data_IF_010594611843
#
_entry.id   IF_010594611843
#
_cell.length_a   1.000
_cell.length_b   1.000
_cell.length_c   1.000
_cell.angle_alpha   90.00
_cell.angle_beta   90.00
_cell.angle_gamma   90.00
#
_symmetry.space_group_name_H-M   'P 1'
#
loop_
_entity.id
_entity.type
_entity.pdbx_description
1 polymer ?
#
# COMPACT_ATOMS: atom_id res chain seq x y z
N UNK A 1 -2.60 0.81 40.70
CA UNK A 1 -2.73 -0.18 39.63
C UNK A 1 -3.51 -0.34 38.07
N UNK A 2 -4.43 0.13 38.29
CA UNK A 2 -5.37 0.17 36.96
C UNK A 2 -5.21 1.00 35.78
N UNK A 3 -4.17 2.59 36.16
CA UNK A 3 -3.61 3.38 34.90
C UNK A 3 -2.48 2.78 34.71
N UNK A 4 -1.91 1.88 34.75
CA UNK A 4 -0.80 1.48 33.50
C UNK A 4 -1.35 0.33 32.89
N UNK A 5 -2.60 -0.35 33.23
CA UNK A 5 -2.67 -0.94 32.16
C UNK A 5 -3.68 -0.48 30.92
N UNK A 6 -4.54 0.56 31.53
CA UNK A 6 -5.31 1.65 30.31
C UNK A 6 -3.99 2.26 29.84
N UNK A 7 -2.66 2.53 29.98
CA UNK A 7 -1.57 2.89 29.35
C UNK A 7 -1.27 2.06 28.54
N UNK A 8 -0.97 1.03 28.53
CA UNK A 8 -0.14 -0.27 28.32
C UNK A 8 -1.41 -0.86 27.06
N UNK A 9 -2.74 -0.79 27.16
CA UNK A 9 -3.56 -0.58 26.13
C UNK A 9 -3.79 0.45 25.31
N UNK A 10 -3.74 1.47 25.67
CA UNK A 10 -3.54 2.79 24.10
C UNK A 10 -2.50 2.85 23.85
N UNK A 11 -1.16 2.06 24.08
CA UNK A 11 -0.09 2.13 23.51
C UNK A 11 0.11 0.74 22.47
N UNK A 12 -0.69 0.14 23.17
CA UNK A 12 -0.52 -1.78 22.06
C UNK A 12 -1.83 -1.17 20.80
N UNK A 13 -2.62 -0.60 21.55
CA UNK A 13 -3.80 -0.54 20.32
C UNK A 13 -3.37 0.82 19.32
N UNK A 14 -2.72 1.79 19.90
CA UNK A 14 -2.15 2.77 18.84
C UNK A 14 -0.86 2.47 18.21
N UNK A 15 0.16 1.69 18.73
CA UNK A 15 1.29 0.96 17.98
C UNK A 15 0.82 0.00 17.24
N UNK A 16 0.35 -1.23 17.43
CA UNK A 16 0.11 -2.61 16.19
C UNK A 16 0.12 -1.71 15.24
N UNK A 17 0.67 -2.34 14.15
CA UNK A 17 0.78 -2.29 13.33
C UNK A 17 -0.61 -2.96 12.73
N UNK A 18 -1.42 -2.75 11.77
CA UNK A 18 -2.26 -3.60 11.21
C UNK A 18 -2.50 -3.73 9.80
N UNK A 19 -1.91 -5.14 9.22
CA UNK A 19 -1.79 -5.23 7.81
C UNK A 19 -3.46 -4.44 7.36
N UNK A 20 -3.13 -3.97 6.05
CA UNK A 20 -4.28 -3.68 4.98
C UNK A 20 -3.94 -4.20 3.28
N UNK A 21 -4.56 -3.76 2.74
CA UNK A 21 -5.21 -4.23 1.56
C UNK A 21 -5.71 -3.11 0.88
N UNK A 22 -4.98 -2.92 -0.08
CA UNK A 22 -6.14 -1.25 -0.86
C UNK A 22 -5.47 -1.94 -2.11
N UNK A 23 -7.11 -1.40 -2.61
CA UNK A 23 -6.52 -1.45 -4.78
C UNK A 23 -7.29 -0.43 -4.79
N UNK A 24 -6.63 0.67 -5.75
CA UNK A 24 -6.83 1.99 -6.27
C UNK A 24 -7.05 1.50 -7.83
N UNK A 25 -8.40 2.64 -8.51
CA UNK A 25 -8.72 2.73 -9.49
C UNK A 25 -7.93 3.93 -9.97
N UNK A 26 -7.43 4.10 -11.10
CA UNK A 26 -7.14 5.76 -11.45
C UNK A 26 -8.14 5.49 -12.83
N UNK A 27 -8.28 6.95 -13.12
CA UNK A 27 -8.95 7.34 -14.44
C UNK A 27 -7.75 6.58 -15.71
N UNK A 28 -8.35 5.68 -16.66
CA UNK A 28 -7.75 5.15 -17.62
C UNK A 28 -7.38 6.17 -18.64
N UNK A 29 -7.61 7.24 -18.98
CA UNK A 29 -6.73 8.55 -19.59
C UNK A 29 -5.70 8.93 -19.77
N UNK A 30 -5.13 9.14 -18.48
CA UNK A 30 -3.77 9.33 -17.46
C UNK A 30 -2.82 9.35 -18.61
N UNK A 31 -1.91 10.38 -19.41
CA UNK A 31 -0.43 10.38 -19.63
C UNK A 31 0.27 9.39 -18.40
N UNK A 32 1.10 8.69 -19.06
CA UNK A 32 1.86 7.63 -18.08
C UNK A 32 2.72 8.26 -17.37
N UNK A 33 3.41 9.46 -17.56
CA UNK A 33 3.86 10.74 -16.61
C UNK A 33 3.19 10.38 -15.43
N UNK A 34 1.69 11.39 -15.53
CA UNK A 34 1.14 11.82 -14.54
C UNK A 34 0.86 10.42 -13.78
N UNK A 35 0.47 9.49 -13.76
CA UNK A 35 -0.66 8.13 -13.49
C UNK A 35 0.88 7.74 -12.85
N UNK A 36 2.28 7.86 -13.11
CA UNK A 36 3.19 7.53 -11.92
C UNK A 36 3.33 7.69 -11.18
N UNK A 37 3.40 9.42 -11.12
CA UNK A 37 2.82 10.69 -10.09
C UNK A 37 1.93 9.88 -9.30
N UNK A 38 0.97 9.98 -9.50
CA UNK A 38 -0.33 9.67 -8.74
C UNK A 38 0.24 8.52 -8.01
N UNK A 39 0.31 7.55 -8.48
CA UNK A 39 0.91 6.13 -7.86
C UNK A 39 1.95 6.42 -6.74
N UNK A 40 3.25 7.03 -7.04
CA UNK A 40 4.19 7.51 -6.06
C UNK A 40 3.47 8.29 -5.08
N UNK A 41 2.77 8.76 -5.20
CA UNK A 41 1.87 9.87 -4.08
C UNK A 41 0.75 8.89 -3.26
N UNK A 42 0.30 8.10 -3.89
CA UNK A 42 -0.28 6.98 -2.92
C UNK A 42 0.70 6.44 -2.32
N UNK A 43 1.99 5.97 -2.47
CA UNK A 43 2.90 4.99 -1.48
C UNK A 43 3.47 6.36 -0.33
N UNK A 44 3.45 7.68 -0.69
CA UNK A 44 3.91 8.53 0.05
C UNK A 44 2.54 8.73 1.42
N UNK A 45 1.62 9.23 1.28
CA UNK A 45 0.30 9.05 1.55
C UNK A 45 0.31 8.00 2.92
N UNK A 46 0.75 6.78 2.29
CA UNK A 46 0.93 5.23 3.11
C UNK A 46 1.92 5.75 4.39
N UNK A 47 3.18 6.62 3.92
CA UNK A 47 4.52 6.35 4.53
C UNK A 47 4.27 8.00 5.57
N UNK A 48 3.86 8.73 4.82
CA UNK A 48 3.36 9.67 6.07
C UNK A 48 2.60 9.64 7.39
N UNK A 49 1.70 8.72 6.90
CA UNK A 49 0.43 8.08 7.48
C UNK A 49 1.29 7.46 9.09
N UNK A 50 2.79 7.25 8.54
CA UNK A 50 3.80 6.24 9.43
C UNK A 50 3.21 4.46 8.83
N UNK A 51 2.71 4.34 7.73
CA UNK A 51 2.64 3.06 7.11
C UNK A 51 4.12 2.55 6.39
N UNK A 52 4.29 1.38 6.31
CA UNK A 52 5.43 0.68 5.65
C UNK A 52 4.20 -0.02 4.50
N UNK A 53 4.83 0.02 2.72
CA UNK A 53 4.11 -0.56 1.80
C UNK A 53 5.32 -2.01 1.27
N UNK A 54 4.43 -3.11 1.77
CA UNK A 54 4.96 -4.26 1.50
C UNK A 54 5.05 -4.46 0.28
N UNK A 55 4.08 -4.59 -0.60
CA UNK A 55 3.97 -5.00 -1.79
C UNK A 55 2.80 -4.07 -2.68
N UNK A 56 3.56 -3.79 -4.21
CA UNK A 56 2.97 -3.05 -5.00
C UNK A 56 2.44 -3.63 -6.30
N UNK A 57 1.31 -4.38 -6.49
CA UNK A 57 1.05 -4.95 -7.66
C UNK A 57 -0.02 -4.16 -8.67
N UNK A 58 0.52 -4.28 -9.81
CA UNK A 58 -0.26 -3.23 -11.19
C UNK A 58 -0.33 -4.61 -11.68
N UNK A 59 -2.45 -3.96 -11.91
CA UNK A 59 -3.03 -4.78 -12.81
C UNK A 59 -3.06 -4.30 -14.25
N UNK A 60 -2.86 -3.15 -14.14
CA UNK A 60 -3.01 -2.55 -15.57
C UNK A 60 -4.42 -1.71 -15.77
N UNK A 61 -4.98 -1.65 -16.96
CA UNK A 61 -6.38 -1.18 -17.95
C UNK A 61 -7.13 -2.71 -17.62
N UNK A 62 -8.43 -2.46 -17.11
CA UNK A 62 -9.65 -3.43 -16.72
C UNK A 62 -10.79 -2.74 -17.12
N UNK A 63 -12.07 -3.42 -17.56
CA UNK A 63 -13.26 -2.45 -17.50
C UNK A 63 -14.16 -2.73 -16.20
N UNK A 64 -15.11 -1.98 -16.13
CA UNK A 64 -15.55 -1.47 -15.34
C UNK A 64 -17.12 -2.18 -15.43
N UNK A 65 -17.49 -2.60 -14.73
CA UNK A 65 -19.30 -3.62 -14.81
C UNK A 65 -19.83 -2.47 -14.82
N UNK A 66 -20.07 -1.18 -14.47
CA UNK A 66 -20.64 0.32 -14.63
C UNK A 66 -19.87 1.59 -14.92
N UNK A 67 -20.55 2.46 -15.37
CA UNK A 67 -19.76 3.91 -15.49
C UNK A 67 -19.74 4.25 -14.76
N UNK A 68 -18.33 4.66 -14.11
CA UNK A 68 -18.10 5.69 -13.07
C UNK A 68 -17.29 6.64 -13.64
N UNK A 69 -17.54 7.93 -13.17
CA UNK A 69 -17.22 9.42 -13.52
C UNK A 69 -17.07 9.31 -14.86
N UNK A 70 -17.96 8.70 -15.51
CA UNK A 70 -17.75 9.27 -17.35
C UNK A 70 -16.93 7.85 -17.52
N UNK A 71 -16.44 6.91 -17.26
CA UNK A 71 -15.13 6.18 -17.36
C UNK A 71 -15.64 4.43 -17.65
N UNK A 72 -15.73 4.11 -18.56
CA UNK A 72 -16.16 2.55 -18.94
C UNK A 72 -14.62 1.53 -18.23
N UNK A 73 -13.86 2.06 -18.15
CA UNK A 73 -12.21 1.49 -18.01
C UNK A 73 -11.54 2.05 -16.60
N UNK A 74 -10.88 1.47 -16.17
CA UNK A 74 -9.80 2.09 -14.88
C UNK A 74 -8.35 1.15 -14.84
N UNK A 75 -7.60 2.10 -14.50
CA UNK A 75 -5.90 0.96 -14.04
C UNK A 75 -6.31 1.44 -13.04
N UNK A 76 -5.68 -0.28 -12.46
CA UNK A 76 -5.58 -0.99 -11.33
C UNK A 76 -4.39 -1.35 -10.28
N UNK A 77 -3.98 -0.80 -9.44
CA UNK A 77 -3.02 -0.71 -8.70
C UNK A 77 -3.45 -1.65 -7.36
N UNK A 78 -2.54 -2.39 -7.06
CA UNK A 78 -3.28 -3.23 -5.91
C UNK A 78 -1.54 -2.81 -4.82
N UNK A 79 -2.38 -3.02 -3.45
CA UNK A 79 -0.76 -1.79 -2.60
C UNK A 79 -1.46 -3.34 -1.06
N UNK A 80 -0.44 -3.77 -0.73
CA UNK A 80 -0.48 -4.67 0.61
C UNK A 80 0.44 -3.62 1.70
N UNK A 81 -0.14 -3.07 2.62
CA UNK A 81 0.86 -2.22 3.25
C UNK A 81 0.42 -2.31 4.93
N UNK A 82 1.53 -1.92 5.86
CA UNK A 82 0.69 -2.22 7.40
C UNK A 82 1.03 -0.73 7.26
N UNK A 83 -0.41 -0.10 8.68
CA UNK A 83 -0.61 0.86 8.97
C UNK A 83 -1.00 0.98 10.76
N UNK A 84 -0.35 1.92 11.42
CA UNK A 84 -1.29 2.28 12.62
C UNK A 84 -3.00 2.66 12.34
N UNK A 85 -3.86 2.05 13.08
CA UNK A 85 -5.43 1.73 13.23
C UNK A 85 -5.68 3.03 12.99
N UNK A 86 -5.69 4.50 14.00
CA UNK A 86 -5.85 5.76 13.50
C UNK A 86 -5.09 5.84 12.30
N UNK A 87 -4.25 5.63 11.71
CA UNK A 87 -4.10 6.72 10.57
C UNK A 87 -4.95 6.43 9.21
N UNK A 88 -5.52 5.13 9.00
CA UNK A 88 -6.69 4.43 8.05
C UNK A 88 -7.19 5.99 7.57
N UNK A 89 -8.17 6.55 8.56
CA UNK A 89 -8.91 7.85 8.30
C UNK A 89 -7.97 9.00 7.67
N UNK A 90 -6.77 8.87 8.15
CA UNK A 90 -6.21 10.03 7.61
C UNK A 90 -5.79 9.92 6.15
N UNK A 91 -5.46 8.40 5.91
CA UNK A 91 -5.12 8.00 3.91
C UNK A 91 -6.49 8.28 2.95
N UNK A 92 -7.34 7.65 3.88
CA UNK A 92 -8.84 8.14 3.20
C UNK A 92 -9.08 9.44 2.42
N UNK A 93 -8.29 10.16 3.94
CA UNK A 93 -8.97 11.88 3.45
C UNK A 93 -7.91 12.23 2.50
N UNK A 94 -6.48 11.72 2.50
CA UNK A 94 -5.53 12.39 1.35
C UNK A 94 -6.11 11.75 0.38
N UNK A 95 -6.76 10.14 -0.15
CA UNK A 95 -7.20 9.78 -1.27
C UNK A 95 -7.96 10.61 -2.07
N UNK A 96 -8.94 11.33 -1.39
CA UNK A 96 -10.09 11.85 -1.72
C UNK A 96 -9.26 13.23 -2.59
N UNK A 97 -8.57 13.65 -2.21
CA UNK A 97 -7.77 14.92 -2.76
C UNK A 97 -7.51 14.94 -3.99
N UNK A 98 -7.15 13.63 -4.15
CA UNK A 98 -6.14 13.20 -5.93
C UNK A 98 -7.53 12.82 -6.46
N UNK A 99 -7.22 14.12 -7.82
CA UNK A 99 -8.25 14.14 -8.72
C UNK A 99 -8.12 12.35 -9.69
N UNK A 100 -7.10 12.29 -9.54
CA UNK A 100 -6.37 11.02 -10.75
C UNK A 100 -7.21 9.85 -10.20
N UNK A 101 -7.93 9.82 -8.66
CA UNK A 101 -7.96 8.59 -8.25
C UNK A 101 -9.95 8.25 -8.71
N UNK A 102 -9.96 7.29 -9.26
CA UNK A 102 -11.50 7.46 -9.52
C UNK A 102 -12.24 6.10 -8.29
N UNK A 103 -11.38 5.46 -7.57
CA UNK A 103 -12.34 5.06 -6.32
C UNK A 103 -11.43 4.27 -5.97
N UNK A 104 -11.42 4.01 -4.88
CA UNK A 104 -10.26 3.09 -3.48
C UNK A 104 -11.22 2.41 -2.95
N UNK A 105 -10.11 1.42 -2.39
CA UNK A 105 -11.09 0.51 -1.14
C UNK A 105 -10.03 -0.44 0.09
N UNK A 106 -9.65 0.00 1.14
CA UNK A 106 -9.16 -0.46 2.11
C UNK A 106 -9.95 -1.64 2.86
N UNK A 107 -8.81 -2.69 2.81
CA UNK A 107 -9.78 -3.78 3.77
C UNK A 107 -8.81 -4.05 4.59
N UNK A 108 -8.89 -4.37 6.24
CA UNK A 108 -7.83 -4.68 6.75
C UNK A 108 -7.80 -6.18 6.67
N UNK A 109 -6.70 -6.50 6.38
CA UNK A 109 -6.64 -8.27 6.66
C UNK A 109 -6.49 -8.88 7.42
N UNK A 110 -7.56 -9.51 8.00
CA UNK A 110 -7.29 -10.65 9.08
C UNK A 110 -6.39 -11.17 9.15
N UNK A 111 -5.09 -11.42 9.98
CA UNK A 111 -4.34 -12.18 10.07
C UNK A 111 -5.16 -13.88 10.43
N UNK A 112 -5.82 -14.14 9.94
CA UNK A 112 -6.09 -16.01 9.68
C UNK A 112 -5.48 -17.27 10.19
N UNK A 113 -4.63 -17.51 11.08
CA UNK A 113 -3.59 -18.59 10.79
C UNK A 113 -4.33 -19.64 9.98
N UNK A 114 -4.47 -19.73 8.82
CA UNK A 114 -4.73 -20.88 8.33
C UNK A 114 -5.03 -21.04 6.65
N UNK A 115 -5.73 -19.60 5.66
CA UNK A 115 -5.81 -20.04 4.73
C UNK A 115 -5.21 -18.38 3.82
N UNK A 116 -4.33 -19.09 3.60
CA UNK A 116 -3.38 -17.82 2.97
C UNK A 116 -1.60 -17.79 2.41
N UNK A 117 -1.28 -18.40 0.92
CA UNK A 117 -0.56 -18.86 0.79
C UNK A 117 0.82 -17.68 0.91
N UNK A 118 1.69 -18.75 1.89
CA UNK A 118 3.37 -17.73 2.11
C UNK A 118 3.52 -17.73 1.54
N UNK A 119 3.26 -16.28 0.78
CA UNK A 119 4.65 -15.21 -0.72
C UNK A 119 5.86 -15.29 0.33
N UNK A 120 6.75 -16.38 -0.37
CA UNK A 120 8.36 -15.93 -0.19
C UNK A 120 8.62 -15.40 -0.62
N UNK A 121 8.81 -13.65 0.16
CA UNK A 121 9.85 -12.45 0.01
C UNK A 121 10.92 -13.00 -0.57
N UNK A 122 10.91 -12.41 -2.26
CA UNK A 122 12.78 -13.07 -2.71
C UNK A 122 13.12 -11.54 -2.20
N UNK A 123 13.79 -11.92 -1.43
CA UNK A 123 15.09 -10.84 -0.57
C UNK A 123 15.83 -10.41 -1.74
N UNK A 124 15.82 -9.17 -2.60
CA UNK A 124 16.29 -8.84 -3.65
C UNK A 124 17.89 -8.55 -3.66
N UNK A 125 18.98 -9.12 -3.24
CA UNK A 125 20.28 -9.05 -3.50
C UNK A 125 20.59 -7.74 -3.68
N UNK A 126 21.04 -7.36 -2.62
CA UNK A 126 21.57 -5.87 -3.36
C UNK A 126 22.54 -6.26 -3.94
N UNK A 127 23.03 -5.78 -5.55
CA UNK A 127 24.16 -5.98 -6.64
C UNK A 127 25.65 -5.47 -6.27
N UNK A 128 25.63 -5.03 -4.77
CA UNK A 128 26.83 -4.23 -4.17
C UNK A 128 27.69 -5.04 -3.94
N UNK A 129 27.54 -6.45 -3.35
CA UNK A 129 28.69 -7.14 -2.82
C UNK A 129 29.36 -7.99 -3.58
N UNK A 130 28.84 -7.62 -4.81
CA UNK A 130 29.34 -8.64 -6.27
C UNK A 130 30.06 -8.07 -6.90
N UNK A 131 30.54 -7.00 -6.70
CA UNK A 131 31.89 -6.38 -7.45
C UNK A 131 33.09 -6.36 -6.41
N UNK A 132 33.00 -6.26 -4.88
CA UNK A 132 34.01 -6.42 -3.81
C UNK A 132 34.95 -7.55 -4.01
N UNK A 133 34.19 -9.00 -4.46
CA UNK A 133 34.53 -10.39 -4.37
C UNK A 133 35.24 -10.14 -5.63
N UNK A 134 35.13 -9.65 -6.83
CA UNK A 134 35.66 -9.61 -8.23
C UNK A 134 37.07 -9.14 -7.84
N UNK A 135 37.32 -8.23 -7.29
CA UNK A 135 38.09 -7.24 -7.27
C UNK A 135 39.16 -8.25 -5.74
N UNK A 136 38.72 -8.82 -5.07
CA UNK A 136 39.59 -9.89 -4.37
C UNK A 136 40.41 -11.33 -4.87
N UNK A 137 40.14 -11.40 -5.98
CA UNK A 137 40.46 -12.63 -6.49
C UNK A 137 41.20 -12.43 -8.06
N UNK A 138 41.64 -11.43 -8.23
CA UNK A 138 42.51 -10.46 -9.25
C UNK A 138 43.82 -10.16 -8.89
#
# INVERSE_FOLDING_TARGET
MAKRKLEDIIINVVRKPTPYEMVVVFKPFLPDKVRNEADAKVEQIIIDAKGTVSLRDIWGKRYLAYELDKHVEGYYVMYQFEAPSLSVDGIKKAMNRHQEILRYIIIKKDLKEGTGTKIKVKKTITREESEDRKKANK
#
